data_IF_883903299698
#
_entry.id   IF_883903299698
#
_cell.length_a   1.000
_cell.length_b   1.000
_cell.length_c   1.000
_cell.angle_alpha   90.00
_cell.angle_beta   90.00
_cell.angle_gamma   90.00
#
_symmetry.space_group_name_H-M   'P 1'
#
loop_
_entity.id
_entity.type
_entity.pdbx_description
1 polymer ?
#
# COMPACT_ATOMS: atom_id res chain seq x y z
N UNK A 1 -5.53 0.92 1.71
CA UNK A 1 -6.83 0.81 2.74
C UNK A 1 -6.77 2.64 3.10
N UNK A 2 -6.08 3.18 3.12
CA UNK A 2 -6.26 4.48 3.23
C UNK A 2 -6.53 5.14 2.09
N UNK A 3 -5.84 4.82 1.28
CA UNK A 3 -6.13 5.66 -0.04
C UNK A 3 -7.56 4.88 -1.06
N UNK A 4 -7.72 3.72 -0.68
CA UNK A 4 -8.97 3.58 -1.06
C UNK A 4 -10.07 4.24 -0.47
N UNK A 5 -10.29 4.31 0.64
CA UNK A 5 -11.26 5.24 1.47
C UNK A 5 -10.98 6.32 0.87
N UNK A 6 -9.90 7.08 0.64
CA UNK A 6 -9.98 8.69 0.83
C UNK A 6 -9.79 9.46 -1.03
N UNK A 7 -9.38 8.40 -1.78
CA UNK A 7 -9.39 9.04 -2.90
C UNK A 7 -10.57 7.73 -4.21
N UNK A 8 -11.46 8.49 -3.67
CA UNK A 8 -13.03 7.48 -4.54
C UNK A 8 -12.82 7.74 -5.38
N UNK A 9 -12.13 9.40 -6.17
CA UNK A 9 -12.33 9.46 -7.64
C UNK A 9 -11.08 8.85 -8.87
N UNK A 10 -10.44 8.00 -7.96
CA UNK A 10 -9.80 7.02 -8.93
C UNK A 10 -9.70 5.41 -8.46
N UNK A 11 -9.06 5.01 -9.07
CA UNK A 11 -8.47 3.15 -8.89
C UNK A 11 -7.29 2.82 -8.41
N UNK A 12 -6.58 4.09 -9.05
CA UNK A 12 -4.77 4.31 -9.15
C UNK A 12 -4.33 4.29 -7.44
N UNK A 13 -4.10 3.01 -6.57
CA UNK A 13 -4.18 3.10 -5.46
C UNK A 13 -2.43 2.36 -5.13
N UNK A 14 -1.62 2.14 -6.58
CA UNK A 14 -0.09 2.44 -6.51
C UNK A 14 0.54 2.70 -5.60
N UNK A 15 1.80 2.45 -4.95
CA UNK A 15 2.72 3.23 -4.54
C UNK A 15 3.23 4.23 -5.37
N UNK A 16 3.52 4.04 -6.95
CA UNK A 16 4.13 5.37 -7.61
C UNK A 16 2.82 5.94 -7.69
N UNK A 17 1.66 5.74 -8.46
CA UNK A 17 0.30 6.83 -8.11
C UNK A 17 0.56 7.97 -7.23
N UNK A 18 0.15 7.07 -6.19
CA UNK A 18 0.63 7.93 -4.47
C UNK A 18 1.66 9.22 -4.17
N UNK A 19 2.65 8.54 -4.63
CA UNK A 19 4.26 9.48 -4.46
C UNK A 19 4.19 10.36 -5.41
N UNK A 20 3.31 10.34 -7.07
CA UNK A 20 3.20 11.12 -8.14
C UNK A 20 2.26 12.01 -7.15
N UNK A 21 0.85 11.89 -7.09
CA UNK A 21 -0.07 12.35 -6.80
C UNK A 21 -0.23 13.62 -5.73
N UNK A 22 0.05 12.64 -4.22
CA UNK A 22 0.23 13.44 -2.90
C UNK A 22 1.51 14.41 -2.96
N UNK A 23 2.94 13.82 -3.52
CA UNK A 23 4.09 14.08 -3.04
C UNK A 23 5.14 14.90 -4.35
N UNK A 24 4.44 14.69 -5.75
CA UNK A 24 4.74 15.19 -7.09
C UNK A 24 6.25 14.71 -7.33
N UNK A 25 6.09 13.44 -6.84
CA UNK A 25 7.93 12.58 -6.88
C UNK A 25 7.58 11.35 -8.03
N UNK A 26 8.08 10.63 -8.76
CA UNK A 26 8.03 9.90 -9.79
C UNK A 26 9.14 8.90 -8.72
N UNK A 27 8.49 7.42 -9.17
CA UNK A 27 9.11 6.74 -9.55
C UNK A 27 9.62 5.63 -9.88
N UNK A 28 10.59 4.72 -10.24
CA UNK A 28 11.05 3.73 -10.76
C UNK A 28 10.21 2.14 -10.56
N UNK A 29 9.52 1.77 -11.22
CA UNK A 29 9.02 -0.20 -11.12
C UNK A 29 9.99 -0.92 -11.69
N UNK A 30 11.19 -0.06 -12.72
CA UNK A 30 11.97 -1.31 -12.86
C UNK A 30 12.53 -2.70 -12.47
N UNK A 31 12.58 -2.39 -11.54
CA UNK A 31 13.30 -3.29 -10.57
C UNK A 31 12.10 -4.55 -9.69
N UNK A 32 11.03 -4.16 -9.95
CA UNK A 32 9.87 -4.94 -9.27
C UNK A 32 9.80 -5.92 -9.79
N UNK A 33 10.14 -6.82 -11.12
CA UNK A 33 10.16 -8.05 -11.35
C UNK A 33 11.77 -8.53 -11.69
N UNK A 34 12.72 -8.18 -11.21
CA UNK A 34 14.00 -8.67 -10.94
C UNK A 34 13.99 -9.72 -9.97
N UNK A 35 15.62 -9.98 -10.06
CA UNK A 35 15.90 -11.74 -9.72
C UNK A 35 16.38 -11.22 -8.17
N UNK A 36 14.93 -11.31 -6.90
CA UNK A 36 15.76 -10.73 -5.66
C UNK A 36 15.99 -11.91 -4.90
N UNK A 37 15.90 -13.00 -5.08
CA UNK A 37 17.28 -14.18 -4.57
C UNK A 37 18.28 -14.54 -5.00
N UNK A 38 19.25 -13.13 -5.96
CA UNK A 38 20.15 -13.21 -6.35
C UNK A 38 21.22 -13.38 -4.82
N UNK A 39 22.28 -13.62 -4.93
CA UNK A 39 22.85 -14.03 -3.79
C UNK A 39 23.84 -12.60 -3.26
N UNK A 40 24.18 -11.85 -4.49
CA UNK A 40 24.26 -9.83 -4.61
C UNK A 40 23.18 -9.01 -5.07
N UNK A 41 22.47 -8.09 -4.93
CA UNK A 41 21.59 -7.53 -5.25
C UNK A 41 22.52 -6.48 -5.97
N UNK A 42 21.85 -5.95 -6.95
CA UNK A 42 22.69 -4.54 -7.97
C UNK A 42 22.23 -3.46 -7.17
N UNK A 43 22.82 -2.54 -7.51
CA UNK A 43 23.25 -1.25 -7.04
C UNK A 43 21.94 -0.35 -7.51
N UNK A 44 20.71 -0.62 -9.03
CA UNK A 44 19.36 -0.33 -8.92
C UNK A 44 18.75 -1.03 -8.10
N UNK A 45 18.66 -2.77 -7.50
CA UNK A 45 17.80 -2.99 -6.57
C UNK A 45 18.14 -2.37 -5.66
N UNK A 46 18.57 -2.16 -4.87
CA UNK A 46 19.11 -1.39 -3.37
C UNK A 46 18.11 -0.25 -3.44
N UNK A 47 18.59 0.72 -4.66
CA UNK A 47 17.71 1.96 -5.44
C UNK A 47 16.51 1.71 -5.02
N UNK A 48 16.05 0.91 -5.59
CA UNK A 48 14.32 0.52 -5.53
C UNK A 48 14.22 -0.03 -4.37
N UNK A 49 14.70 -0.54 -3.87
CA UNK A 49 13.92 -0.72 -2.46
C UNK A 49 14.30 0.48 -1.21
N UNK A 50 15.28 0.49 -1.49
CA UNK A 50 15.24 2.13 -0.74
C UNK A 50 13.98 2.98 -0.43
N UNK A 51 13.45 3.39 -2.25
CA UNK A 51 12.75 4.25 -2.80
C UNK A 51 11.28 3.58 -2.04
N UNK A 52 11.03 2.51 -2.03
CA UNK A 52 9.50 1.85 -2.21
C UNK A 52 9.52 2.40 -0.64
N UNK A 53 10.70 2.27 0.72
CA UNK A 53 10.26 2.94 1.70
C UNK A 53 10.44 4.37 2.21
N UNK A 54 10.83 4.95 1.93
CA UNK A 54 11.55 6.22 1.70
C UNK A 54 10.43 7.69 1.82
N UNK A 55 9.13 7.64 1.13
CA UNK A 55 8.31 7.85 1.16
C UNK A 55 7.16 7.85 1.85
N UNK A 56 7.14 6.49 2.63
CA UNK A 56 5.44 6.24 3.18
C UNK A 56 5.24 6.95 4.26
N UNK A 57 6.20 7.53 5.11
CA UNK A 57 5.65 8.26 6.36
C UNK A 57 4.91 9.75 5.84
N UNK A 58 5.84 10.29 4.81
CA UNK A 58 4.89 11.33 4.13
C UNK A 58 3.46 11.61 3.59
N UNK A 59 3.87 10.01 2.58
CA UNK A 59 2.20 9.96 2.20
C UNK A 59 1.20 9.48 2.95
N UNK A 60 1.52 8.55 4.33
CA UNK A 60 0.63 8.64 5.19
C UNK A 60 0.18 9.69 6.12
N UNK A 61 1.20 10.72 6.43
CA UNK A 61 0.56 12.10 7.08
C UNK A 61 -0.70 12.90 6.19
N UNK A 62 -0.36 12.83 4.47
CA UNK A 62 -1.10 13.00 3.83
C UNK A 62 -2.62 12.47 3.79
N UNK A 63 -2.58 11.03 3.53
CA UNK A 63 -3.38 10.32 3.57
C UNK A 63 -4.57 10.47 4.79
N UNK A 64 -3.66 10.93 6.06
CA UNK A 64 -4.33 10.94 7.88
C UNK A 64 -5.06 12.45 7.63
N UNK A 65 -4.23 13.17 6.73
CA UNK A 65 -5.54 13.96 6.79
C UNK A 65 -6.63 14.10 6.22
N UNK A 66 -6.55 13.54 5.04
CA UNK A 66 -8.08 13.08 4.00
C UNK A 66 -8.81 12.70 4.94
N UNK A 67 -8.56 11.33 5.61
CA UNK A 67 -9.15 10.32 6.32
C UNK A 67 -9.62 11.53 7.30
N UNK A 68 -9.25 12.26 8.31
CA UNK A 68 -9.51 13.18 9.03
C UNK A 68 -10.55 13.90 8.73
N UNK A 69 -10.41 14.53 7.26
CA UNK A 69 -11.72 16.05 6.48
C UNK A 69 -12.59 14.69 6.49
N UNK A 70 -12.18 13.66 5.68
CA UNK A 70 -13.68 12.73 5.14
C UNK A 70 -14.13 11.92 6.67
N UNK A 71 -14.09 12.11 7.61
CA UNK A 71 -14.64 11.68 8.61
C UNK A 71 -14.51 9.93 8.52
N UNK A 72 -13.20 9.83 8.03
CA UNK A 72 -13.19 8.07 7.99
C UNK A 72 -11.84 7.20 8.75
N UNK A 73 -11.49 8.20 9.86
CA UNK A 73 -10.18 7.58 10.51
C UNK A 73 -10.92 6.08 11.50
N UNK A 74 -11.78 6.29 11.76
CA UNK A 74 -11.96 5.07 12.44
C UNK A 74 -12.23 4.10 11.80
N UNK A 75 -13.05 4.42 10.77
CA UNK A 75 -13.15 2.81 9.81
C UNK A 75 -11.77 2.38 8.97
N UNK A 76 -10.76 3.02 8.91
CA UNK A 76 -9.45 3.24 8.22
C UNK A 76 -8.53 1.89 9.89
N UNK A 77 -8.47 2.70 10.58
CA UNK A 77 -8.22 1.96 11.64
C UNK A 77 -8.78 0.60 12.20
N UNK A 78 -9.90 0.19 12.10
CA UNK A 78 -10.92 -1.01 12.22
C UNK A 78 -10.04 -1.86 10.95
N UNK A 79 -10.20 -1.32 9.80
CA UNK A 79 -9.13 -2.23 8.74
C UNK A 79 -8.11 -2.53 8.92
N UNK A 80 -7.06 -1.60 9.80
CA UNK A 80 -5.84 -1.65 9.80
C UNK A 80 -5.72 -2.76 11.25
N UNK A 81 -6.70 -2.63 12.04
CA UNK A 81 -6.72 -3.89 13.45
C UNK A 81 -7.05 -5.10 12.84
N UNK A 82 -7.55 -5.05 11.97
CA UNK A 82 -8.12 -6.67 10.93
C UNK A 82 -6.97 -7.33 10.22
N UNK A 83 -6.55 -6.16 9.74
CA UNK A 83 -4.83 -6.60 8.91
C UNK A 83 -4.28 -8.20 8.94
N UNK A 84 -3.86 -8.27 10.49
CA UNK A 84 -3.38 -9.46 11.24
C UNK A 84 -4.09 -11.18 10.73
N UNK A 85 -5.50 -10.44 11.07
CA UNK A 85 -6.85 -11.36 10.74
C UNK A 85 -6.98 -12.10 9.61
N UNK A 86 -6.70 -10.90 8.43
CA UNK A 86 -6.92 -10.77 6.81
C UNK A 86 -5.93 -12.30 6.77
N UNK A 87 -4.66 -11.53 6.89
CA UNK A 87 -3.34 -12.64 6.76
C UNK A 87 -3.26 -14.04 7.45
N UNK A 88 -4.14 -14.27 8.59
CA UNK A 88 -3.98 -15.46 8.92
C UNK A 88 -5.34 -16.06 8.52
N UNK A 89 -6.34 -15.71 7.58
CA UNK A 89 -7.26 -16.00 6.70
C UNK A 89 -6.41 -16.19 5.90
N UNK A 90 -6.22 -15.90 4.83
CA UNK A 90 -4.24 -16.10 3.52
C UNK A 90 -4.20 -17.30 4.05
N UNK A 91 -3.34 -17.20 4.79
CA UNK A 91 -2.29 -18.64 5.57
C UNK A 91 -3.56 -19.84 5.43
N UNK A 92 -4.88 -19.92 5.82
CA UNK A 92 -5.71 -21.22 6.24
C UNK A 92 -6.34 -21.60 4.83
N UNK A 93 -6.34 -20.60 3.65
CA UNK A 93 -6.54 -21.18 2.56
C UNK A 93 -8.11 -20.57 1.84
N UNK A 94 -8.13 -19.06 3.16
CA UNK A 94 -9.23 -18.57 2.36
C UNK A 94 -9.24 -17.30 1.59
N UNK A 95 -7.77 -17.09 0.79
CA UNK A 95 -7.57 -16.05 -0.10
C UNK A 95 -7.99 -15.58 -1.20
N UNK A 96 -9.13 -16.56 -1.65
CA UNK A 96 -10.02 -16.31 -2.90
C UNK A 96 -11.03 -16.08 -2.35
N UNK A 97 -11.49 -16.16 -1.27
CA UNK A 97 -12.93 -15.72 -0.30
C UNK A 97 -13.17 -14.24 0.28
N UNK A 98 -13.90 -14.16 0.44
CA UNK A 98 -14.20 -12.84 1.04
C UNK A 98 -15.18 -13.12 1.98
N UNK A 99 -14.88 -13.38 3.46
CA UNK A 99 -15.04 -14.26 4.36
C UNK A 99 -16.48 -13.28 5.03
N UNK A 100 -16.35 -11.87 4.26
CA UNK A 100 -18.04 -11.07 4.43
C UNK A 100 -18.62 -11.55 3.47
N UNK A 101 -18.63 -12.13 1.99
CA UNK A 101 -19.48 -12.54 1.32
C UNK A 101 -20.04 -13.56 1.12
N UNK A 102 -21.77 -13.45 0.80
CA UNK A 102 -22.19 -15.09 0.34
C UNK A 102 -21.62 -16.29 -0.04
N UNK A 103 -20.85 -16.08 -1.05
CA UNK A 103 -20.20 -17.18 -1.64
C UNK A 103 -18.45 -16.54 -2.33
#
# INVERSE_FOLDING_TARGET
IASKLVRTYTDRHGLKDLTRELLDVDISKQQQSSNWGAEKLSSAQLEYAASDVYYLHKMMDKLNQMLKTSERTKIAQECFDFIPTRCNLDLKGWENVDIFAHS
#
